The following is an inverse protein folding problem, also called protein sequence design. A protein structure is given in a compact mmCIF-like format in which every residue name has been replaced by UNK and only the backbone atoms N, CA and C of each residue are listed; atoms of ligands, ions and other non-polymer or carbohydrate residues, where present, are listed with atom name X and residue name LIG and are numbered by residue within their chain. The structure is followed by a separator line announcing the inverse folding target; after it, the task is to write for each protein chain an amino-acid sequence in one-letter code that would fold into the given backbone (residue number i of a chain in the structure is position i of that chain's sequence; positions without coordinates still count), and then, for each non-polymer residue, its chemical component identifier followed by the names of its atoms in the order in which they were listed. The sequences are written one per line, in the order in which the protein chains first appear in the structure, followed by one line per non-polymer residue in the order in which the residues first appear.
data_IF_432704067539
#
_entry.id   IF_432704067539
#
_cell.length_a   1.000
_cell.length_b   1.000
_cell.length_c   1.000
_cell.angle_alpha   90.00
_cell.angle_beta   90.00
_cell.angle_gamma   90.00
#
_symmetry.space_group_name_H-M   'P 1'
#
loop_
_entity.id
_entity.type
_entity.pdbx_description
1 polymer ?
#
# COMPACT_ATOMS: atom_id res chain seq x y z
N UNK A 1 -37.02 -12.04 -12.30
CA UNK A 1 -35.53 -11.43 -11.43
C UNK A 1 -36.02 -9.79 -10.99
N UNK A 2 -35.92 -9.83 -10.06
CA UNK A 2 -36.58 -8.81 -9.37
C UNK A 2 -36.19 -7.50 -9.55
N UNK A 3 -36.32 -6.46 -9.93
CA UNK A 3 -35.93 -5.08 -10.16
C UNK A 3 -36.07 -4.24 -9.19
N UNK A 4 -36.98 -4.58 -8.29
CA UNK A 4 -37.07 -3.90 -6.98
C UNK A 4 -36.43 -2.79 -6.68
N UNK A 5 -36.03 -1.55 -6.89
CA UNK A 5 -34.71 -0.88 -6.06
C UNK A 5 -35.06 -1.12 -4.37
N UNK A 6 -34.23 -1.94 -3.66
CA UNK A 6 -34.46 -1.81 -2.33
C UNK A 6 -34.87 -0.71 -1.57
N UNK A 7 -35.77 -0.97 -0.73
CA UNK A 7 -36.31 0.22 0.60
C UNK A 7 -35.31 1.12 0.50
N UNK A 8 -36.12 2.17 -0.12
CA UNK A 8 -34.83 3.74 -0.53
C UNK A 8 -35.03 4.34 0.67
N UNK A 9 -36.22 3.96 1.42
CA UNK A 9 -37.10 5.06 2.66
C UNK A 9 -36.33 3.99 3.98
N UNK A 10 -35.61 3.69 4.56
CA UNK A 10 -35.86 2.88 5.52
C UNK A 10 -36.15 3.87 6.94
N UNK A 11 -36.82 3.71 7.56
CA UNK A 11 -37.64 4.82 8.56
C UNK A 11 -36.44 4.40 10.06
N UNK A 12 -36.23 2.87 10.25
CA UNK A 12 -35.77 2.83 11.79
C UNK A 12 -33.79 2.65 11.22
N UNK A 13 -33.48 3.25 12.52
CA UNK A 13 -31.73 3.49 12.13
C UNK A 13 -31.18 2.11 11.94
N UNK A 14 -30.10 1.62 11.90
CA UNK A 14 -29.68 1.05 11.89
C UNK A 14 -29.29 0.38 13.21
N UNK A 15 -29.17 -0.68 13.24
CA UNK A 15 -29.76 -1.42 14.90
C UNK A 15 -28.71 -1.87 15.82
N UNK A 16 -27.24 -1.69 15.06
CA UNK A 16 -26.24 -2.06 15.63
C UNK A 16 -25.26 -0.87 14.76
N UNK A 17 -24.72 0.14 15.62
CA UNK A 17 -23.90 1.67 15.34
C UNK A 17 -22.74 1.48 16.22
N UNK A 18 -21.62 1.78 15.55
CA UNK A 18 -20.44 1.99 16.08
C UNK A 18 -20.47 2.81 17.58
N UNK A 19 -19.90 2.74 18.58
CA UNK A 19 -20.06 3.13 19.55
C UNK A 19 -18.67 4.33 19.44
N UNK A 20 -17.55 3.64 18.83
CA UNK A 20 -15.89 4.56 18.78
C UNK A 20 -16.21 4.44 17.48
N UNK A 21 -15.01 5.48 16.73
CA UNK A 21 -14.71 6.04 15.51
C UNK A 21 -13.26 5.06 15.22
N UNK A 22 -13.22 4.91 14.17
CA UNK A 22 -11.75 4.09 14.10
C UNK A 22 -10.85 4.94 14.26
N UNK A 23 -9.61 4.06 14.83
CA UNK A 23 -8.24 4.46 15.32
C UNK A 23 -7.15 3.67 14.35
N UNK A 24 -6.63 4.40 13.74
CA UNK A 24 -5.17 3.22 13.20
C UNK A 24 -4.54 3.04 13.91
N UNK A 25 -3.96 3.99 15.03
CA UNK A 25 -3.28 3.97 16.16
C UNK A 25 -3.29 3.09 17.42
N UNK A 26 -4.65 2.42 17.56
CA UNK A 26 -5.33 2.06 18.73
C UNK A 26 -4.44 1.25 19.85
N UNK A 27 -3.62 -0.38 18.44
CA UNK A 27 -2.67 -0.95 18.84
C UNK A 27 -1.22 -0.65 18.78
N UNK A 28 -1.22 0.77 18.24
CA UNK A 28 0.07 0.96 17.79
C UNK A 28 0.14 1.08 16.59
N UNK A 29 0.60 2.65 16.03
CA UNK A 29 0.90 2.54 14.64
C UNK A 29 1.74 2.33 13.80
N UNK A 30 1.74 1.04 12.71
CA UNK A 30 3.61 0.64 11.76
C UNK A 30 3.69 1.71 11.56
N UNK A 31 5.10 1.52 11.44
CA UNK A 31 6.07 2.84 10.23
C UNK A 31 5.34 3.23 9.19
N UNK A 32 4.81 2.07 8.33
CA UNK A 32 4.05 2.73 7.11
C UNK A 32 2.89 3.97 7.78
N UNK A 33 1.84 3.36 8.86
CA UNK A 33 0.95 4.45 8.96
C UNK A 33 1.36 5.71 9.52
N UNK A 34 2.72 5.95 10.38
CA UNK A 34 3.66 7.13 10.72
C UNK A 34 4.07 7.90 9.57
N UNK A 35 4.67 7.45 8.46
CA UNK A 35 5.10 8.14 7.34
C UNK A 35 3.91 8.35 6.17
N UNK A 36 2.74 7.58 6.46
CA UNK A 36 1.24 8.22 5.46
C UNK A 36 0.70 9.43 6.47
N UNK A 37 0.68 9.45 7.69
CA UNK A 37 0.62 10.86 8.63
C UNK A 37 1.03 11.49 8.49
N UNK A 38 2.43 11.56 8.81
CA UNK A 38 3.46 13.20 8.24
C UNK A 38 3.53 13.64 6.55
N UNK A 39 2.62 12.41 5.86
CA UNK A 39 3.17 13.30 4.04
C UNK A 39 1.84 14.09 3.92
N UNK A 40 2.33 15.85 4.11
CA UNK A 40 1.51 16.30 3.16
C UNK A 40 0.84 16.45 2.00
N UNK A 41 -0.19 16.91 1.52
CA UNK A 41 -0.93 16.59 0.46
C UNK A 41 -0.96 18.11 -0.21
N UNK A 42 -0.02 18.29 -0.96
CA UNK A 42 -0.14 19.52 -1.54
C UNK A 42 -0.94 19.61 -3.28
N UNK A 43 -1.24 21.13 -3.60
CA UNK A 43 -1.67 20.87 -5.00
C UNK A 43 -3.18 20.22 -5.50
N UNK A 44 -4.13 19.69 -4.30
CA UNK A 44 -4.70 19.23 -4.42
C UNK A 44 -6.57 20.08 -4.80
N UNK A 45 -7.30 19.54 -5.13
CA UNK A 45 -8.46 20.02 -4.36
C UNK A 45 -8.93 19.47 -3.25
N UNK A 46 -10.22 20.25 -2.87
CA UNK A 46 -11.13 19.74 -1.47
C UNK A 46 -11.21 18.18 -1.45
N UNK A 47 -12.22 17.76 -2.37
CA UNK A 47 -12.75 16.91 -2.33
C UNK A 47 -11.38 15.74 -2.50
N UNK A 48 -10.45 15.88 -3.19
CA UNK A 48 -9.22 15.01 -3.35
C UNK A 48 -8.22 14.63 -1.73
N UNK A 49 -8.36 16.16 -1.36
CA UNK A 49 -7.85 15.80 0.04
C UNK A 49 -8.56 15.23 0.93
N UNK A 50 -9.77 15.34 0.93
CA UNK A 50 -10.32 14.49 1.82
C UNK A 50 -10.23 12.74 1.22
N UNK A 51 -10.34 13.16 0.47
CA UNK A 51 -9.97 11.07 -0.53
C UNK A 51 -8.74 10.33 -0.20
N UNK A 52 -7.82 11.31 0.40
CA UNK A 52 -6.49 10.55 0.41
C UNK A 52 -6.48 10.11 2.18
N UNK A 53 -6.86 11.68 2.80
CA UNK A 53 -7.15 11.75 4.05
C UNK A 53 -7.41 10.32 5.24
N UNK A 54 -8.73 10.39 4.02
CA UNK A 54 -9.73 9.21 4.27
C UNK A 54 -8.91 7.76 4.33
N UNK A 55 -8.16 7.84 2.97
CA UNK A 55 -7.20 6.64 3.01
C UNK A 55 -6.04 6.29 4.10
N UNK A 56 -5.27 7.38 4.36
CA UNK A 56 -4.35 7.81 5.35
C UNK A 56 -5.24 6.84 7.17
N UNK A 57 -6.01 7.82 7.50
CA UNK A 57 -7.22 7.16 8.51
C UNK A 57 -7.91 5.86 8.29
N UNK A 58 -8.03 5.41 7.54
CA UNK A 58 -8.44 3.94 7.23
C UNK A 58 -7.28 2.88 6.95
N UNK A 59 -5.75 3.19 6.68
CA UNK A 59 -4.93 1.94 6.50
C UNK A 59 -5.28 1.69 5.13
N UNK A 60 -5.39 2.61 4.17
CA UNK A 60 -5.94 2.43 2.84
C UNK A 60 -4.79 3.09 1.71
N UNK A 61 -4.07 3.94 2.62
CA UNK A 61 -3.06 4.76 1.98
C UNK A 61 -2.06 3.37 1.21
N UNK A 62 -1.52 3.96 -0.15
CA UNK A 62 -0.78 2.73 -0.56
C UNK A 62 0.36 3.71 -1.07
N UNK A 63 1.49 3.94 -0.91
CA UNK A 63 3.13 4.41 -1.37
C UNK A 63 3.13 4.10 -2.58
N UNK A 64 3.98 5.09 -3.60
CA UNK A 64 4.50 4.47 -4.86
C UNK A 64 6.04 4.00 -4.37
N UNK A 65 6.07 3.13 -4.81
CA UNK A 65 7.54 2.24 -4.79
C UNK A 65 8.50 3.32 -6.65
N UNK A 66 7.46 3.16 -7.36
CA UNK A 66 8.88 4.09 -8.48
C UNK A 66 7.56 5.42 -8.86
N UNK A 67 8.42 6.22 -9.72
CA UNK A 67 7.65 7.51 -10.04
C UNK A 67 6.81 7.10 -11.47
N UNK A 68 5.71 7.51 -11.56
CA UNK A 68 4.95 7.77 -12.24
C UNK A 68 4.60 8.37 -13.72
N UNK A 69 4.15 8.05 -14.50
CA UNK A 69 3.88 9.09 -15.66
C UNK A 69 3.14 10.33 -15.47
N UNK A 70 3.48 11.69 -15.83
CA UNK A 70 2.49 12.40 -15.47
C UNK A 70 1.33 12.70 -16.89
N UNK A 71 0.30 12.51 -17.11
CA UNK A 71 -0.87 12.90 -17.95
C UNK A 71 -0.48 14.18 -18.48
N UNK A 72 0.16 15.33 -18.27
CA UNK A 72 0.71 17.06 -19.29
C UNK A 72 2.27 16.50 -19.72
N UNK A 73 3.16 16.08 -19.05
CA UNK A 73 4.12 16.24 -19.97
C UNK A 73 4.67 14.69 -20.11
N UNK A 74 4.66 13.54 -19.96
CA UNK A 74 4.31 12.43 -20.68
C UNK A 74 5.56 12.00 -19.66
N UNK A 75 6.39 12.66 -18.78
CA UNK A 75 7.31 12.16 -18.35
C UNK A 75 7.49 11.49 -17.28
N UNK A 76 8.08 10.40 -16.62
CA UNK A 76 7.94 9.76 -14.96
C UNK A 76 8.39 10.83 -14.06
N UNK A 77 7.59 11.77 -13.98
CA UNK A 77 7.83 12.90 -12.89
C UNK A 77 6.86 12.97 -11.71
N UNK A 78 5.95 11.87 -11.36
CA UNK A 78 4.86 11.93 -10.43
C UNK A 78 5.35 10.96 -9.45
N UNK A 79 6.74 11.31 -8.25
CA UNK A 79 6.56 10.80 -7.18
C UNK A 79 5.55 10.56 -6.16
N UNK A 80 4.77 11.82 -5.86
CA UNK A 80 3.52 11.39 -4.69
C UNK A 80 2.38 9.93 -5.15
N UNK A 81 1.84 9.42 -4.20
CA UNK A 81 1.41 8.38 -4.50
C UNK A 81 -0.75 8.69 -4.76
N UNK A 82 -1.04 8.02 -5.87
CA UNK A 82 -2.53 8.76 -6.48
C UNK A 82 -2.70 9.86 -7.32
N UNK A 83 -1.29 10.27 -7.81
CA UNK A 83 -1.00 11.80 -8.62
C UNK A 83 -1.56 11.35 -9.78
N UNK A 84 -1.88 11.96 -10.43
CA UNK A 84 -1.66 11.78 -12.20
C UNK A 84 -0.96 12.93 -13.22
N UNK A 85 -0.73 13.83 -12.23
CA UNK A 85 -0.40 15.48 -12.44
C UNK A 85 1.03 15.73 -11.94
N UNK A 86 2.17 15.84 -12.71
CA UNK A 86 3.01 16.26 -12.34
C UNK A 86 3.14 17.56 -11.22
N UNK A 87 4.13 17.46 -10.06
CA UNK A 87 3.47 18.94 -9.19
C UNK A 87 4.17 20.53 -10.01
N UNK A 88 5.07 20.05 -10.66
CA UNK A 88 5.75 21.61 -11.71
C UNK A 88 4.26 21.29 -12.99
N UNK A 89 3.94 20.28 -13.56
CA UNK A 89 2.86 20.65 -14.23
C UNK A 89 1.50 20.92 -13.33
N UNK A 90 1.37 20.80 -12.38
CA UNK A 90 0.08 21.65 -11.48
C UNK A 90 0.25 22.57 -11.14
N UNK A 91 1.56 23.15 -11.24
CA UNK A 91 1.73 24.50 -10.55
C UNK A 91 1.50 25.45 -11.74
N UNK A 92 2.24 25.12 -12.90
CA UNK A 92 1.78 26.08 -14.38
C UNK A 92 0.25 25.78 -15.16
N UNK A 93 -0.06 25.13 -14.64
CA UNK A 93 -1.98 25.09 -14.94
C UNK A 93 -2.81 25.25 -14.11
N UNK A 94 -2.53 25.76 -12.88
CA UNK A 94 -3.22 25.78 -11.89
C UNK A 94 -4.37 24.44 -11.91
N UNK A 95 -4.20 23.31 -11.93
CA UNK A 95 -5.10 21.86 -11.64
C UNK A 95 -4.73 21.36 -10.42
N UNK A 96 -5.87 20.29 -10.29
CA UNK A 96 -5.95 19.28 -8.82
C UNK A 96 -4.53 18.36 -9.56
N UNK A 97 -3.65 17.91 -8.65
CA UNK A 97 -2.86 16.71 -9.15
C UNK A 97 -3.18 15.53 -8.98
N UNK A 98 -4.09 15.28 -8.77
CA UNK A 98 -5.12 14.18 -8.40
C UNK A 98 -6.22 13.58 -9.82
N UNK A 99 -7.10 15.14 -9.79
CA UNK A 99 -8.48 14.53 -10.46
C UNK A 99 -8.18 15.63 -11.72
N UNK A 100 -6.89 16.22 -12.03
CA UNK A 100 -6.78 17.27 -13.35
C UNK A 100 -7.59 18.51 -13.58
N UNK A 101 -8.48 18.94 -12.50
CA UNK A 101 -9.47 19.42 -12.82
C UNK A 101 -8.61 21.03 -12.29
N UNK A 102 -9.60 22.51 -12.49
CA UNK A 102 -9.27 23.18 -11.77
C UNK A 102 -10.63 23.66 -11.26
N UNK A 103 -10.25 23.49 -10.11
CA UNK A 103 -11.10 23.52 -8.62
C UNK A 103 -9.91 24.33 -7.67
N UNK A 104 -10.65 24.93 -6.77
CA UNK A 104 -9.72 26.13 -5.76
C UNK A 104 -8.93 24.60 -5.25
N UNK A 105 -7.42 25.22 -5.22
CA UNK A 105 -6.67 24.36 -4.52
C UNK A 105 -6.49 24.74 -3.19
N UNK A 106 -6.47 23.82 -2.19
CA UNK A 106 -6.84 24.04 -0.78
C UNK A 106 -5.26 24.51 -0.18
N UNK A 107 -3.86 23.95 -0.76
CA UNK A 107 -2.27 24.40 -0.44
C UNK A 107 -1.91 24.32 -1.56
N UNK A 108 -1.56 25.63 -1.83
CA UNK A 108 -0.66 26.06 -2.92
C UNK A 108 0.66 25.27 -2.89
N UNK A 109 0.99 24.72 -4.01
CA UNK A 109 2.69 23.84 -4.07
C UNK A 109 3.76 24.73 -3.68
N UNK A 110 4.20 25.72 -2.86
CA UNK A 110 4.66 26.73 -3.09
C UNK A 110 5.19 26.40 -1.38
N UNK A 111 6.65 25.83 -0.87
CA UNK A 111 7.42 26.04 0.02
C UNK A 111 8.36 25.06 -0.16
N UNK A 112 9.64 24.82 -0.40
CA UNK A 112 10.79 24.79 0.12
C UNK A 112 11.58 23.80 0.72
N UNK A 113 11.03 22.84 0.92
CA UNK A 113 11.88 22.35 1.96
C UNK A 113 11.80 20.58 2.12
N UNK A 114 11.64 20.33 0.65
CA UNK A 114 11.98 19.20 0.39
C UNK A 114 13.57 18.62 0.20
N UNK A 115 14.27 19.18 0.30
CA UNK A 115 15.71 19.06 -0.10
C UNK A 115 16.48 18.52 0.93
N UNK A 116 15.98 18.66 2.52
CA UNK A 116 17.04 17.90 3.35
C UNK A 116 16.44 16.84 3.99
N UNK A 117 15.44 16.42 3.96
CA UNK A 117 15.36 15.08 4.59
C UNK A 117 15.75 13.42 3.59
N UNK A 118 15.92 13.98 2.15
CA UNK A 118 16.27 12.93 0.93
C UNK A 118 17.85 12.96 1.22
N UNK A 119 19.09 13.42 2.14
CA UNK A 119 20.28 13.37 2.32
C UNK A 119 20.26 12.05 3.19
N UNK A 120 19.73 12.13 4.23
CA UNK A 120 19.94 11.31 5.56
C UNK A 120 19.17 9.59 5.75
N UNK A 121 18.46 9.57 4.64
CA UNK A 121 18.38 8.42 4.42
C UNK A 121 18.99 7.49 3.60
N UNK A 122 20.23 7.82 2.50
CA UNK A 122 20.71 7.32 2.09
C UNK A 122 22.15 7.10 2.24
N UNK A 123 21.99 7.69 3.26
CA UNK A 123 23.77 6.99 4.37
C UNK A 123 23.66 5.72 5.56
N UNK A 124 22.31 5.39 5.66
CA UNK A 124 22.40 4.72 6.74
C UNK A 124 22.04 3.10 5.68
N UNK A 125 22.14 3.10 4.98
CA UNK A 125 22.03 1.92 4.15
C UNK A 125 23.57 1.42 3.62
N UNK A 126 24.47 2.15 3.35
CA UNK A 126 25.77 1.42 2.75
C UNK A 126 26.62 1.31 4.03
N UNK A 127 26.27 1.49 5.70
CA UNK A 127 27.33 1.19 6.28
C UNK A 127 27.11 -0.12 6.49
N UNK A 128 25.77 -0.56 6.68
CA UNK A 128 25.22 -2.12 7.05
C UNK A 128 26.35 -3.12 5.82
N UNK A 129 26.95 -2.43 4.93
CA UNK A 129 27.50 -3.77 3.62
C UNK A 129 28.97 -4.10 3.92
N UNK A 130 29.38 -3.18 4.34
CA UNK A 130 30.44 -3.21 4.37
C UNK A 130 31.58 -3.94 5.61
N UNK A 131 30.92 -5.17 6.73
CA UNK A 131 31.10 -5.67 7.47
C UNK A 131 31.21 -6.99 7.56
N UNK A 132 30.86 -7.52 5.99
CA UNK A 132 30.91 -8.97 5.44
C UNK A 132 31.43 -9.82 4.48
N UNK A 133 32.93 -9.26 3.97
CA UNK A 133 33.78 -10.00 3.77
C UNK A 133 35.01 -10.05 4.05
N UNK A 134 35.54 -10.89 5.03
CA UNK A 134 37.18 -11.54 5.46
C UNK A 134 37.16 -13.12 5.07
N UNK A 135 37.71 -13.72 4.61
CA UNK A 135 38.03 -14.82 4.66
C UNK A 135 39.52 -15.40 5.33
N UNK A 136 38.87 -16.78 6.01
CA UNK A 136 39.48 -17.56 6.69
C UNK A 136 39.55 -19.09 6.20
N UNK A 137 40.11 -19.48 5.48
CA UNK A 137 41.02 -20.77 5.46
C UNK A 137 41.55 -21.88 6.75
N UNK A 138 41.24 -22.09 7.06
CA UNK A 138 42.01 -23.33 8.12
C UNK A 138 41.53 -24.79 8.23
N UNK A 139 41.94 -25.41 7.92
CA UNK A 139 41.96 -27.46 8.03
C UNK A 139 42.36 -27.58 9.53
N UNK A 140 41.11 -28.59 10.28
CA UNK A 140 41.97 -29.29 10.98
C UNK A 140 40.55 -29.69 12.21
N UNK A 141 40.48 -31.17 11.87
CA UNK A 141 40.16 -31.94 13.06
C UNK A 141 39.33 -31.92 13.99
N UNK A 142 38.48 -33.25 14.12
CA UNK A 142 38.18 -34.25 15.21
C UNK A 142 37.48 -33.40 16.35
N UNK A 143 35.36 -33.97 16.50
CA UNK A 143 35.31 -34.04 17.29
C UNK A 143 33.83 -34.68 17.13
N UNK A 144 34.04 -35.73 17.08
CA UNK A 144 32.97 -36.92 16.93
C UNK A 144 31.63 -36.69 18.17
N UNK A 145 30.70 -36.72 17.33
CA UNK A 145 29.11 -36.87 18.59
C UNK A 145 28.05 -37.83 17.74
N UNK A 146 28.22 -38.76 17.82
CA UNK A 146 26.96 -39.73 17.63
C UNK A 146 25.18 -39.23 18.12
N UNK A 147 24.63 -39.16 17.09
CA UNK A 147 23.15 -39.10 17.96
C UNK A 147 22.37 -39.90 16.53
N UNK A 148 22.28 -40.94 16.87
CA UNK A 148 21.34 -42.08 16.32
C UNK A 148 19.70 -41.65 16.15
N UNK A 149 19.15 -40.92 15.27
CA UNK A 149 17.71 -41.26 15.10
C UNK A 149 17.19 -41.54 13.98
N UNK A 150 17.14 -42.90 13.77
CA UNK A 150 16.27 -43.89 12.82
C UNK A 150 14.69 -42.79 12.71
N UNK A 151 14.29 -42.72 11.60
CA UNK A 151 12.63 -42.35 11.45
C UNK A 151 12.81 -42.65 10.08
N UNK A 152 12.01 -43.38 9.57
CA UNK A 152 11.85 -44.68 8.32
C UNK A 152 10.33 -43.76 7.80
N UNK A 153 10.28 -44.57 7.09
CA UNK A 153 9.00 -45.01 5.70
C UNK A 153 8.41 -43.13 5.38
N UNK A 154 8.35 -42.86 3.93
CA UNK A 154 7.76 -43.08 2.66
C UNK A 154 6.11 -42.91 3.24
N UNK A 155 5.67 -42.20 2.39
CA UNK A 155 4.68 -42.17 1.09
C UNK A 155 4.38 -41.06 -0.01
N UNK A 156 4.39 -41.03 -0.53
CA UNK A 156 4.23 -40.61 -2.13
C UNK A 156 2.82 -40.52 -2.43
N UNK A 157 1.99 -39.17 -2.13
CA UNK A 157 0.56 -39.39 -2.69
C UNK A 157 0.98 -38.54 -3.75
N UNK A 158 0.43 -39.39 -4.93
CA UNK A 158 0.14 -38.72 -6.18
C UNK A 158 -1.57 -37.91 -6.08
N UNK A 159 -1.54 -36.85 -6.36
CA UNK A 159 -3.01 -35.92 -6.42
C UNK A 159 -3.53 -36.04 -7.75
N UNK A 160 -4.19 -37.39 -8.13
CA UNK A 160 -5.06 -37.13 -9.47
C UNK A 160 -5.90 -36.35 -10.11
N UNK A 161 -5.39 -35.67 -11.24
CA UNK A 161 -6.30 -34.88 -11.70
C UNK A 161 -7.20 -35.91 -12.20
N UNK A 162 -8.78 -35.36 -11.85
CA UNK A 162 -9.93 -35.56 -12.72
C UNK A 162 -11.05 -34.51 -12.41
N UNK A 163 -11.01 -33.50 -13.06
CA UNK A 163 -11.95 -32.34 -13.23
C UNK A 163 -13.32 -32.75 -14.29
N UNK A 164 -14.01 -33.39 -13.89
CA UNK A 164 -15.54 -33.81 -14.34
C UNK A 164 -16.60 -33.60 -13.97
N UNK A 165 -16.90 -32.35 -15.86
CA UNK A 165 -17.84 -31.74 -15.45
C UNK A 165 -19.33 -32.50 -15.14
N UNK A 166 -20.53 -32.20 -14.40
CA UNK A 166 -21.86 -32.43 -14.51
C UNK A 166 -22.53 -31.26 -13.95
N UNK A 167 -23.13 -30.46 -15.37
CA UNK A 167 -24.32 -29.87 -15.47
C UNK A 167 -25.50 -30.58 -15.03
N UNK A 168 -26.39 -30.12 -13.82
CA UNK A 168 -27.86 -30.03 -14.16
C UNK A 168 -28.67 -29.06 -13.34
N UNK A 169 -29.60 -28.89 -14.14
CA UNK A 169 -30.29 -27.26 -13.05
C UNK A 169 -31.52 -27.65 -12.35
N UNK A 170 -32.37 -26.61 -12.15
CA UNK A 170 -33.51 -26.75 -10.93
C UNK A 170 -34.49 -27.77 -10.79
N UNK A 171 -34.90 -28.10 -9.73
CA UNK A 171 -36.24 -28.16 -9.01
C UNK A 171 -36.87 -27.45 -8.36
N UNK A 172 -38.36 -27.06 -9.44
CA UNK A 172 -38.98 -26.19 -8.58
C UNK A 172 -40.32 -26.98 -7.91
N UNK A 173 -40.99 -26.52 -6.70
CA UNK A 173 -42.26 -26.60 -6.76
C UNK A 173 -42.36 -26.10 -4.93
#
# INVERSE_FOLDING_TARGET
MSSQKGNVSRSRRQKHQNSFAFKNDKYGATVQVKKAKSKIHDGLCQHCKGVLEWKVQYNKYKTLTQPKKCVKCSQKTVKDAYHIICKPCSLQLEICSKCGKKEDIVIPVNSQEDQKEEEEEEEDDDEQKKKGSGRGKKDLDDLDSDDDFDDDDLSDVGDDDNGEDCTSEPKKT
#
